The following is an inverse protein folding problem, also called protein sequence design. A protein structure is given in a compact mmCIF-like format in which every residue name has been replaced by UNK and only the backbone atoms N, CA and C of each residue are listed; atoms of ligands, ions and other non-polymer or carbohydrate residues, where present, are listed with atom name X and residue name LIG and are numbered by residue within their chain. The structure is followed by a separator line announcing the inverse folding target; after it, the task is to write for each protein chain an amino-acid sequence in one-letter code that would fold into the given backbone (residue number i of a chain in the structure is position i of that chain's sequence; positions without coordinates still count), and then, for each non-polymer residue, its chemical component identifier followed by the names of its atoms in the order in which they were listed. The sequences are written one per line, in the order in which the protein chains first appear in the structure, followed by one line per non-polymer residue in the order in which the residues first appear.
data_IF_571520490623
#
_entry.id   IF_571520490623
#
_cell.length_a   1.000
_cell.length_b   1.000
_cell.length_c   1.000
_cell.angle_alpha   90.00
_cell.angle_beta   90.00
_cell.angle_gamma   90.00
#
_symmetry.space_group_name_H-M   'P 1'
#
loop_
_entity.id
_entity.type
_entity.pdbx_description
1 polymer ?
#
# COMPACT_ATOMS: atom_id res chain seq x y z
N UNK A 1 14.35 47.75 -69.00
CA UNK A 1 15.26 46.74 -68.16
C UNK A 1 14.47 47.19 -66.58
N UNK A 2 13.84 46.06 -66.37
CA UNK A 2 13.34 46.09 -65.03
C UNK A 2 13.56 46.55 -64.07
N UNK A 3 13.40 46.89 -62.80
CA UNK A 3 14.05 46.81 -62.04
C UNK A 3 14.25 45.75 -60.71
N UNK A 4 15.90 45.06 -60.18
CA UNK A 4 15.71 43.93 -59.83
C UNK A 4 14.95 44.06 -58.65
N UNK A 5 14.36 42.28 -58.46
CA UNK A 5 13.75 42.12 -57.60
C UNK A 5 14.90 42.19 -56.07
N UNK A 6 13.90 42.91 -54.66
CA UNK A 6 15.07 42.94 -53.31
C UNK A 6 14.89 41.81 -52.51
N UNK A 7 15.60 41.00 -52.91
CA UNK A 7 16.01 38.97 -51.99
C UNK A 7 16.20 39.73 -50.35
N UNK A 8 15.29 40.37 -49.56
CA UNK A 8 15.70 40.87 -48.65
C UNK A 8 14.46 41.95 -47.92
N UNK A 9 13.17 41.03 -48.36
CA UNK A 9 12.29 41.32 -47.49
C UNK A 9 12.55 40.70 -45.33
N UNK A 10 13.01 41.28 -45.22
CA UNK A 10 13.22 40.86 -43.47
C UNK A 10 11.81 41.73 -43.28
N UNK A 11 10.44 40.97 -42.81
CA UNK A 11 9.22 41.15 -42.68
C UNK A 11 9.37 42.50 -41.41
N UNK A 12 9.35 43.34 -41.00
CA UNK A 12 8.83 43.77 -40.17
C UNK A 12 8.13 42.81 -38.82
N UNK A 13 8.98 42.63 -37.53
CA UNK A 13 9.00 41.69 -36.57
C UNK A 13 8.07 42.80 -35.63
N UNK A 14 6.86 43.12 -35.60
CA UNK A 14 6.19 43.78 -34.56
C UNK A 14 6.37 43.22 -33.22
N UNK A 15 7.67 43.37 -32.46
CA UNK A 15 7.46 42.64 -30.93
C UNK A 15 6.91 43.52 -30.15
N UNK A 16 5.12 43.86 -30.25
CA UNK A 16 4.48 44.57 -29.18
C UNK A 16 4.53 43.49 -27.98
N UNK A 17 4.44 44.67 -26.92
CA UNK A 17 4.45 44.47 -25.14
C UNK A 17 3.70 43.42 -24.97
N UNK A 18 2.36 43.72 -25.46
CA UNK A 18 1.37 42.26 -25.43
C UNK A 18 2.19 41.08 -26.22
N UNK A 19 2.93 40.48 -27.10
CA UNK A 19 3.32 39.17 -27.64
C UNK A 19 4.81 38.72 -26.37
N UNK A 20 5.65 39.80 -25.82
CA UNK A 20 6.53 39.28 -25.09
C UNK A 20 5.52 38.90 -23.71
N UNK A 21 4.61 39.38 -23.41
CA UNK A 21 3.35 38.99 -22.37
C UNK A 21 3.29 37.72 -22.67
N UNK A 22 2.48 37.17 -23.74
CA UNK A 22 1.71 35.91 -24.16
C UNK A 22 3.40 35.14 -24.50
N UNK A 23 4.48 35.58 -24.61
CA UNK A 23 5.69 34.50 -24.59
C UNK A 23 5.64 34.20 -23.13
N UNK A 24 5.91 35.55 -22.25
CA UNK A 24 6.60 34.68 -20.86
C UNK A 24 5.49 34.42 -20.29
N UNK A 25 3.80 34.22 -20.53
CA UNK A 25 2.85 33.24 -19.92
C UNK A 25 3.10 31.74 -20.71
N UNK A 26 3.65 31.60 -22.01
CA UNK A 26 3.81 30.12 -22.38
C UNK A 26 4.85 29.70 -21.74
N UNK A 27 5.96 30.15 -21.39
CA UNK A 27 7.32 29.65 -20.31
C UNK A 27 6.86 29.27 -19.55
N UNK A 28 5.83 30.53 -18.07
CA UNK A 28 5.43 30.14 -17.02
C UNK A 28 4.02 29.21 -17.10
N UNK A 29 3.76 28.45 -18.22
CA UNK A 29 3.05 27.44 -18.50
C UNK A 29 3.84 26.14 -18.68
N UNK A 30 4.35 26.22 -18.95
CA UNK A 30 5.45 24.89 -19.59
C UNK A 30 6.20 24.71 -17.97
N UNK A 31 7.06 25.56 -17.65
CA UNK A 31 7.60 25.15 -16.44
C UNK A 31 7.00 25.48 -15.02
N UNK A 32 5.59 25.80 -14.66
CA UNK A 32 4.45 25.19 -13.72
C UNK A 32 4.21 23.78 -13.89
N UNK A 33 3.76 23.12 -15.43
CA UNK A 33 4.08 22.07 -15.75
C UNK A 33 4.60 20.93 -15.39
N UNK A 34 6.09 21.11 -15.61
CA UNK A 34 7.55 20.76 -15.24
C UNK A 34 7.25 20.31 -13.85
N UNK A 35 7.47 21.28 -13.14
CA UNK A 35 7.34 21.72 -11.55
C UNK A 35 6.52 20.68 -10.98
N UNK A 36 5.19 20.98 -11.52
CA UNK A 36 4.17 20.00 -11.17
C UNK A 36 3.98 18.22 -11.00
N UNK A 37 4.78 18.03 -11.85
CA UNK A 37 5.15 16.66 -12.82
C UNK A 37 6.13 16.10 -11.70
N UNK A 38 7.18 17.03 -11.20
CA UNK A 38 8.61 16.56 -10.73
C UNK A 38 8.13 16.37 -9.46
N UNK A 39 7.37 17.07 -8.77
CA UNK A 39 6.65 17.26 -7.07
C UNK A 39 6.44 15.86 -7.14
N UNK A 40 5.30 15.84 -8.17
CA UNK A 40 4.62 13.88 -7.91
C UNK A 40 5.81 12.98 -7.97
N UNK A 41 6.51 13.19 -9.21
CA UNK A 41 7.69 11.80 -8.60
C UNK A 41 8.14 11.96 -7.70
N UNK A 42 8.59 13.08 -6.81
CA UNK A 42 9.02 12.90 -5.62
C UNK A 42 8.33 12.99 -4.07
N UNK A 43 6.70 13.04 -4.28
CA UNK A 43 5.83 12.74 -3.14
C UNK A 43 6.21 11.69 -2.49
N UNK A 44 6.42 10.20 -3.44
CA UNK A 44 6.73 9.36 -2.66
C UNK A 44 8.02 9.12 -1.66
N UNK A 45 8.59 9.82 -2.11
CA UNK A 45 10.11 9.82 -1.41
C UNK A 45 10.33 10.70 0.03
N UNK A 46 9.50 11.76 0.06
CA UNK A 46 9.13 12.32 1.15
C UNK A 46 8.13 11.50 2.43
N UNK A 47 7.01 10.92 1.64
CA UNK A 47 6.00 10.08 2.39
C UNK A 47 6.49 8.78 2.48
N UNK A 48 7.45 8.56 3.25
CA UNK A 48 7.66 7.24 4.10
C UNK A 48 6.46 6.74 4.92
N UNK A 49 5.26 6.72 4.19
CA UNK A 49 4.30 6.32 4.90
C UNK A 49 4.62 4.40 5.07
N UNK A 50 4.22 3.65 6.25
CA UNK A 50 4.31 2.21 6.20
C UNK A 50 2.82 1.96 4.90
N UNK A 51 2.55 1.51 4.27
CA UNK A 51 1.21 1.06 3.92
C UNK A 51 0.67 0.01 5.27
N UNK A 52 0.16 0.88 5.72
CA UNK A 52 -0.71 0.16 7.00
C UNK A 52 -1.87 0.17 6.21
N UNK A 53 -2.40 -1.36 5.74
CA UNK A 53 -3.86 -1.28 5.11
C UNK A 53 -4.89 -0.92 5.49
N UNK A 54 -5.24 0.35 5.66
CA UNK A 54 -6.12 0.86 6.41
C UNK A 54 -7.75 -0.19 5.64
N UNK A 55 -7.39 -1.00 5.83
CA UNK A 55 -9.14 -2.03 5.78
C UNK A 55 -9.86 -0.97 6.38
N UNK A 56 -10.84 -0.46 5.56
CA UNK A 56 -11.90 0.76 5.45
C UNK A 56 -12.89 -0.41 5.50
N UNK A 57 -13.03 -0.52 7.43
CA UNK A 57 -14.18 -0.57 8.14
C UNK A 57 -14.42 0.52 8.46
N UNK A 58 -15.52 0.68 7.36
CA UNK A 58 -16.46 1.55 7.18
C UNK A 58 -17.39 0.69 7.50
N UNK A 59 -17.75 1.58 8.85
CA UNK A 59 -18.93 1.95 10.12
C UNK A 59 -19.26 -0.16 10.16
N UNK A 60 -18.64 -1.06 9.99
CA UNK A 60 -18.95 -2.28 10.92
C UNK A 60 -19.63 -1.60 12.05
N UNK A 61 -20.77 -1.63 12.31
CA UNK A 61 -21.64 -1.46 13.55
C UNK A 61 -20.82 -2.89 14.54
N UNK A 62 -20.83 -2.68 15.73
CA UNK A 62 -20.02 -3.80 16.94
C UNK A 62 -21.13 -4.86 16.73
N UNK A 63 -21.27 -5.65 15.69
CA UNK A 63 -22.29 -6.90 15.82
C UNK A 63 -21.20 -7.72 17.04
N UNK A 64 -21.86 -7.73 17.93
CA UNK A 64 -22.03 -8.68 19.07
C UNK A 64 -22.17 -10.39 18.84
N UNK A 65 -21.71 -10.70 17.45
CA UNK A 65 -21.84 -11.83 16.72
C UNK A 65 -20.70 -12.43 16.50
N UNK A 66 -20.53 -14.02 16.04
CA UNK A 66 -19.34 -14.90 16.26
C UNK A 66 -18.25 -14.34 15.09
N UNK A 67 -17.11 -14.59 15.77
CA UNK A 67 -15.99 -13.99 14.88
C UNK A 67 -15.96 -15.45 14.24
N UNK A 68 -15.98 -15.99 12.96
CA UNK A 68 -15.34 -17.41 12.37
C UNK A 68 -14.10 -16.63 11.43
N UNK A 69 -12.94 -17.24 12.06
CA UNK A 69 -11.95 -16.99 10.91
C UNK A 69 -11.85 -18.54 10.34
N UNK A 70 -11.21 -18.36 8.72
CA UNK A 70 -10.74 -19.80 8.04
C UNK A 70 -9.62 -19.79 8.01
N UNK A 71 -8.66 -21.27 8.06
CA UNK A 71 -7.80 -21.76 8.38
C UNK A 71 -6.91 -20.93 8.58
N UNK A 72 -7.35 -20.69 9.92
CA UNK A 72 -6.22 -19.19 10.74
C UNK A 72 -4.57 -20.46 11.07
N UNK A 73 -3.85 -19.24 11.11
CA UNK A 73 -2.41 -19.90 11.04
C UNK A 73 -1.41 -18.74 12.11
N UNK A 74 -0.83 -19.41 13.12
CA UNK A 74 -0.44 -18.56 14.24
C UNK A 74 1.28 -18.96 14.18
N UNK A 75 1.86 -18.11 14.21
CA UNK A 75 3.93 -18.60 14.37
C UNK A 75 4.09 -18.03 15.22
N UNK A 76 5.00 -18.84 16.32
CA UNK A 76 5.44 -17.80 16.91
C UNK A 76 6.80 -18.48 17.46
N UNK A 77 7.64 -17.88 18.31
CA UNK A 77 8.96 -18.52 18.68
C UNK A 77 8.63 -18.79 20.25
N UNK A 78 9.37 -20.14 20.42
CA UNK A 78 9.21 -20.34 22.23
C UNK A 78 9.94 -19.54 22.90
N UNK A 79 10.37 -19.68 24.47
CA UNK A 79 11.12 -19.02 25.18
C UNK A 79 12.79 -19.42 25.10
N UNK A 80 12.97 -20.53 24.14
CA UNK A 80 14.09 -21.11 23.63
C UNK A 80 15.05 -20.71 22.23
N UNK A 81 14.08 -19.99 21.41
CA UNK A 81 14.13 -19.59 20.38
C UNK A 81 13.57 -20.28 19.28
N UNK A 82 12.86 -21.11 19.64
CA UNK A 82 12.57 -22.28 18.66
C UNK A 82 11.44 -22.00 17.74
N UNK A 83 11.28 -21.87 16.42
CA UNK A 83 9.60 -21.83 15.85
C UNK A 83 8.86 -22.63 16.10
N UNK A 84 7.57 -22.38 16.36
CA UNK A 84 6.20 -23.41 15.94
C UNK A 84 5.31 -22.48 15.47
N UNK A 85 4.34 -23.38 14.50
CA UNK A 85 3.24 -23.33 13.95
C UNK A 85 2.19 -23.56 14.21
N UNK A 86 1.07 -23.04 14.95
CA UNK A 86 -0.51 -23.51 14.85
C UNK A 86 -1.32 -23.01 13.78
N UNK A 87 -2.34 -24.36 13.10
CA UNK A 87 -2.80 -24.46 12.19
C UNK A 87 -3.78 -24.67 12.90
N UNK A 88 -5.31 -24.43 12.03
CA UNK A 88 -6.24 -24.99 12.55
C UNK A 88 -7.36 -25.10 10.98
N UNK A 89 -8.19 -25.84 10.98
CA UNK A 89 -8.99 -25.37 9.68
C UNK A 89 -10.30 -24.03 10.36
N UNK A 90 -10.94 -23.83 11.16
CA UNK A 90 -11.62 -22.55 11.84
C UNK A 90 -11.15 -21.99 13.31
N UNK A 91 -11.14 -20.75 13.39
CA UNK A 91 -11.50 -20.60 14.85
C UNK A 91 -12.75 -19.84 15.15
N UNK A 92 -13.58 -19.96 16.25
CA UNK A 92 -14.55 -19.86 16.58
C UNK A 92 -14.35 -18.46 17.49
N UNK A 93 -14.56 -17.47 17.84
CA UNK A 93 -14.97 -16.87 19.38
C UNK A 93 -15.98 -16.37 19.03
N UNK A 94 -17.16 -17.01 20.19
CA UNK A 94 -18.83 -17.00 20.05
C UNK A 94 -18.73 -15.74 20.31
N UNK A 95 -18.45 -14.77 20.87
CA UNK A 95 -18.80 -13.26 21.23
C UNK A 95 -17.94 -12.87 21.45
N UNK A 96 -17.57 -11.22 21.01
CA UNK A 96 -16.32 -10.38 21.08
C UNK A 96 -16.21 -10.50 22.40
N UNK A 97 -16.62 -10.22 23.73
CA UNK A 97 -16.83 -9.98 25.42
C UNK A 97 -16.01 -12.10 25.46
N UNK A 98 -16.56 -12.78 24.82
CA UNK A 98 -15.28 -14.14 25.51
C UNK A 98 -14.18 -13.89 25.00
N UNK A 99 -13.39 -14.60 25.62
CA UNK A 99 -12.09 -14.38 25.59
C UNK A 99 -12.05 -15.89 24.86
N UNK A 100 -12.67 -16.91 24.85
CA UNK A 100 -12.37 -18.22 24.48
C UNK A 100 -12.25 -18.43 23.07
N UNK A 101 -11.23 -18.75 22.72
CA UNK A 101 -11.70 -18.92 21.18
C UNK A 101 -11.60 -20.53 21.00
N UNK A 102 -12.38 -20.92 20.03
CA UNK A 102 -12.25 -22.63 20.02
C UNK A 102 -11.87 -23.00 18.32
N UNK A 103 -11.03 -23.96 18.72
CA UNK A 103 -10.15 -23.92 17.31
C UNK A 103 -10.40 -25.51 16.73
N UNK A 104 -11.03 -25.36 15.64
CA UNK A 104 -11.41 -26.99 15.14
C UNK A 104 -10.54 -27.51 13.58
N UNK A 105 -10.00 -29.18 14.05
CA UNK A 105 -8.69 -29.62 13.63
C UNK A 105 -7.85 -29.03 13.70
N UNK A 106 -7.19 -28.53 14.78
CA UNK A 106 -6.03 -28.38 14.85
C UNK A 106 -4.78 -29.23 14.76
N UNK A 107 -3.88 -28.28 14.26
CA UNK A 107 -2.03 -28.79 13.97
C UNK A 107 -1.56 -28.08 14.43
N UNK A 108 -0.42 -28.63 15.18
CA UNK A 108 0.67 -27.85 15.95
C UNK A 108 1.92 -28.56 15.63
N UNK A 109 3.06 -27.77 14.60
CA UNK A 109 4.32 -28.11 14.26
C UNK A 109 5.15 -27.27 15.54
N UNK A 110 6.11 -27.87 15.71
CA UNK A 110 7.16 -27.46 16.76
C UNK A 110 8.57 -28.18 16.15
N UNK A 111 9.10 -27.58 16.59
CA UNK A 111 10.76 -28.09 17.08
C UNK A 111 11.39 -28.31 17.89
N UNK A 112 11.82 -29.53 18.21
CA UNK A 112 12.31 -29.46 19.67
C UNK A 112 13.87 -29.48 20.06
N UNK A 113 14.47 -29.32 20.63
CA UNK A 113 15.72 -29.06 21.00
C UNK A 113 17.13 -29.72 20.27
N UNK A 114 16.36 -31.11 20.48
CA UNK A 114 17.27 -32.23 19.87
C UNK A 114 16.97 -32.06 17.73
N UNK A 115 16.30 -31.06 17.46
CA UNK A 115 16.57 -30.88 15.50
C UNK A 115 15.14 -31.69 15.27
N UNK A 116 14.43 -32.76 15.94
CA UNK A 116 13.43 -33.38 15.55
C UNK A 116 12.14 -32.20 15.21
N UNK A 117 11.63 -32.65 14.53
CA UNK A 117 10.12 -32.16 14.32
C UNK A 117 8.88 -33.00 14.71
N UNK A 118 7.97 -32.30 16.04
CA UNK A 118 6.79 -33.13 16.62
C UNK A 118 5.51 -32.34 15.88
N UNK A 119 4.77 -33.26 15.70
CA UNK A 119 3.37 -32.78 15.00
C UNK A 119 2.10 -33.24 15.90
N UNK A 120 1.23 -32.15 16.49
CA UNK A 120 0.13 -32.61 17.27
C UNK A 120 -0.92 -32.44 16.58
N UNK A 121 -2.07 -33.05 16.59
CA UNK A 121 -2.98 -32.68 15.69
C UNK A 121 -4.03 -33.27 16.83
N UNK A 122 -5.41 -31.79 17.22
CA UNK A 122 -6.50 -31.94 17.71
C UNK A 122 -7.83 -31.88 16.67
N UNK A 123 -8.41 -32.80 17.40
CA UNK A 123 -10.16 -32.37 16.63
C UNK A 123 -10.94 -31.02 17.10
N UNK A 124 -10.42 -30.76 18.49
CA UNK A 124 -10.69 -29.68 19.13
C UNK A 124 -9.97 -29.17 20.34
N UNK A 125 -9.43 -27.52 20.25
CA UNK A 125 -8.67 -26.87 21.38
C UNK A 125 -9.35 -26.08 21.62
N UNK A 126 -8.97 -25.22 22.97
CA UNK A 126 -9.64 -23.71 23.45
C UNK A 126 -8.66 -23.19 24.22
N UNK A 127 -8.26 -21.97 23.91
CA UNK A 127 -7.09 -21.23 24.15
C UNK A 127 -8.31 -19.54 25.06
#
# INVERSE_FOLDING_TARGET
MPPAAEKNANWPVYTSPYDRWVAAMRIIATVMALMTGLLVLFLPLLHKQPLTIHVARDKLEKHHGAIVVLAPRYRGVDDKGRPFMISAARALQATVEDPDVVLEDLSLNLVMADGRTVSLTAPQARY
#
